data_IF_547320584121
#
_entry.id   IF_547320584121
#
_cell.length_a   1.000
_cell.length_b   1.000
_cell.length_c   1.000
_cell.angle_alpha   90.00
_cell.angle_beta   90.00
_cell.angle_gamma   90.00
#
_symmetry.space_group_name_H-M   'P 1'
#
loop_
_entity.id
_entity.type
_entity.pdbx_description
1 polymer ?
#
# COMPACT_ATOMS: atom_id res chain seq x y z
N UNK A 1 24.92 71.59 41.46
CA UNK A 1 25.19 70.52 42.69
C UNK A 1 24.23 68.84 42.08
N UNK A 2 25.11 68.45 41.16
CA UNK A 2 24.64 66.50 41.03
C UNK A 2 23.20 66.55 40.78
N UNK A 3 23.24 65.63 39.67
CA UNK A 3 22.28 65.30 39.12
C UNK A 3 22.97 63.91 38.41
N UNK A 4 23.78 62.83 38.44
CA UNK A 4 23.60 61.55 37.40
C UNK A 4 22.67 61.50 36.83
N UNK A 5 22.09 61.53 35.69
CA UNK A 5 20.99 61.00 34.84
C UNK A 5 21.87 59.78 33.79
N UNK A 6 21.85 58.55 34.49
CA UNK A 6 21.95 57.25 34.10
C UNK A 6 20.66 56.78 33.10
N UNK A 7 21.11 56.83 31.91
CA UNK A 7 20.24 55.96 30.89
C UNK A 7 20.19 54.65 30.88
N UNK A 8 19.31 54.04 31.11
CA UNK A 8 18.97 52.39 31.08
C UNK A 8 18.69 52.36 29.42
N UNK A 9 19.31 52.03 28.63
CA UNK A 9 19.34 51.94 28.03
C UNK A 9 18.24 50.15 27.87
N UNK A 10 17.41 50.19 27.55
CA UNK A 10 16.33 48.39 27.74
C UNK A 10 16.65 47.82 26.40
N UNK A 11 17.31 46.70 26.06
CA UNK A 11 17.40 46.03 25.08
C UNK A 11 16.07 44.94 24.99
N UNK A 12 15.52 45.67 24.48
CA UNK A 12 14.08 44.71 23.60
C UNK A 12 14.37 43.60 22.52
N UNK A 13 15.02 42.67 23.64
CA UNK A 13 15.19 41.24 22.73
C UNK A 13 13.95 40.72 21.86
N UNK A 14 13.53 40.40 20.77
CA UNK A 14 12.28 40.14 20.06
C UNK A 14 12.61 38.80 19.54
N UNK A 15 12.63 37.95 20.81
CA UNK A 15 12.15 36.60 20.21
C UNK A 15 11.44 36.44 19.22
N UNK A 16 11.97 35.78 18.09
CA UNK A 16 11.10 35.87 16.91
C UNK A 16 11.21 34.19 17.29
N UNK A 17 10.00 33.91 17.77
CA UNK A 17 8.87 32.31 17.70
C UNK A 17 8.96 31.45 16.21
N UNK A 18 10.23 31.10 15.59
CA UNK A 18 9.89 29.78 14.67
C UNK A 18 9.02 28.87 15.11
N UNK A 19 7.47 29.19 14.64
CA UNK A 19 6.35 28.31 14.98
C UNK A 19 6.76 27.32 13.49
N UNK A 20 7.36 26.10 13.79
CA UNK A 20 7.87 25.62 13.07
C UNK A 20 5.75 24.48 12.75
N UNK A 21 5.16 24.94 11.09
CA UNK A 21 4.14 24.09 11.24
C UNK A 21 4.31 22.59 10.96
N UNK A 22 4.21 21.70 11.54
CA UNK A 22 4.52 20.42 11.62
C UNK A 22 3.06 20.12 11.01
N UNK A 23 2.64 20.26 9.30
CA UNK A 23 2.24 19.47 8.43
C UNK A 23 2.30 18.12 8.80
N UNK A 24 0.90 17.54 9.36
CA UNK A 24 1.34 16.06 8.90
C UNK A 24 1.81 15.73 7.90
N UNK A 25 2.71 14.56 8.10
CA UNK A 25 3.01 14.06 6.79
C UNK A 25 1.89 12.80 6.43
N UNK A 26 0.96 13.05 5.19
CA UNK A 26 -0.09 12.66 5.08
C UNK A 26 0.79 10.77 5.07
N UNK A 27 0.65 10.02 5.14
CA UNK A 27 1.45 8.79 4.72
C UNK A 27 0.64 8.59 3.27
N UNK A 28 0.86 8.02 2.49
CA UNK A 28 0.34 8.12 1.14
C UNK A 28 0.15 6.75 1.28
N UNK A 29 -1.67 7.12 1.08
CA UNK A 29 -2.17 5.93 0.99
C UNK A 29 -1.71 4.72 0.46
N UNK A 30 -1.49 3.62 1.16
CA UNK A 30 -0.34 2.53 0.36
C UNK A 30 -1.16 1.63 0.06
N UNK A 31 -2.42 1.16 0.59
CA UNK A 31 -3.79 0.49 -0.38
C UNK A 31 -4.57 1.32 -1.24
N UNK A 32 -4.92 0.57 -2.09
CA UNK A 32 -5.56 0.96 -3.46
C UNK A 32 -6.53 -0.37 -2.71
N UNK A 33 -8.08 0.46 -2.92
CA UNK A 33 -9.85 -0.39 -2.27
C UNK A 33 -10.37 -0.24 -3.63
N UNK A 34 -10.89 -0.88 -4.00
CA UNK A 34 -12.29 -1.14 -4.78
C UNK A 34 -13.40 -2.32 -4.92
N UNK A 35 -14.50 -1.53 -5.25
CA UNK A 35 -15.59 -2.21 -5.06
C UNK A 35 -15.81 -3.25 -6.27
N UNK A 36 -15.96 -4.52 -5.77
CA UNK A 36 -16.35 -5.52 -6.70
C UNK A 36 -18.30 -5.47 -7.03
N UNK A 37 -18.06 -5.88 -8.12
CA UNK A 37 -19.86 -6.30 -8.27
C UNK A 37 -19.87 -7.74 -8.58
N UNK A 38 -18.49 -8.79 -7.73
CA UNK A 38 -18.88 -10.27 -7.89
C UNK A 38 -18.73 -10.56 -6.33
N UNK A 39 -18.90 -11.91 -5.72
CA UNK A 39 -18.86 -12.72 -4.65
C UNK A 39 -17.00 -12.40 -4.38
N UNK A 40 -16.80 -12.50 -3.66
CA UNK A 40 -15.13 -12.66 -2.49
C UNK A 40 -14.63 -13.49 -3.82
N UNK A 41 -15.51 -14.99 -4.18
CA UNK A 41 -14.88 -16.45 -4.66
C UNK A 41 -14.91 -16.08 -6.26
N UNK A 42 -15.54 -15.13 -6.41
CA UNK A 42 -15.51 -14.71 -8.38
C UNK A 42 -14.36 -13.59 -8.29
N UNK A 43 -14.45 -13.38 -7.44
CA UNK A 43 -13.71 -12.12 -7.53
C UNK A 43 -12.15 -12.18 -8.04
N UNK A 44 -11.64 -13.58 -6.67
CA UNK A 44 -10.04 -13.78 -6.73
C UNK A 44 -10.36 -14.58 -7.94
N UNK A 45 -11.58 -15.60 -8.46
CA UNK A 45 -11.19 -15.97 -9.58
C UNK A 45 -11.12 -15.51 -11.33
N UNK A 46 -11.60 -14.33 -11.07
CA UNK A 46 -11.61 -13.23 -11.93
C UNK A 46 -10.05 -12.51 -12.18
N UNK A 47 -9.52 -12.14 -11.38
CA UNK A 47 -8.28 -11.94 -11.16
C UNK A 47 -7.26 -12.97 -11.29
N UNK A 48 -7.31 -14.35 -10.91
CA UNK A 48 -6.70 -15.44 -10.59
C UNK A 48 -6.50 -15.52 -12.42
N UNK A 49 -7.32 -15.71 -13.65
CA UNK A 49 -7.69 -15.31 -15.45
C UNK A 49 -6.82 -14.27 -15.25
N UNK A 50 -6.90 -13.16 -14.95
CA UNK A 50 -6.57 -12.17 -15.64
C UNK A 50 -5.10 -11.97 -15.57
N UNK A 51 -4.44 -12.34 -13.99
CA UNK A 51 -2.76 -12.48 -14.22
C UNK A 51 -2.38 -13.47 -14.65
N UNK A 52 -3.04 -14.42 -14.69
CA UNK A 52 -2.57 -15.96 -15.57
C UNK A 52 -2.50 -15.63 -16.93
N UNK A 53 -3.49 -15.32 -17.74
CA UNK A 53 -3.60 -14.58 -18.96
C UNK A 53 -2.20 -13.72 -19.57
N UNK A 54 -2.17 -13.14 -18.81
CA UNK A 54 -0.53 -12.27 -18.63
C UNK A 54 0.55 -12.99 -18.34
N UNK A 55 0.35 -14.02 -17.95
CA UNK A 55 1.73 -14.73 -17.80
C UNK A 55 2.39 -14.92 -16.42
N UNK A 56 1.74 -14.47 -15.58
CA UNK A 56 2.23 -14.51 -14.47
C UNK A 56 1.94 -15.70 -13.82
N UNK A 57 2.56 -16.35 -12.46
CA UNK A 57 2.43 -17.76 -11.43
C UNK A 57 1.67 -16.54 -10.84
N UNK A 58 0.91 -18.08 -9.99
CA UNK A 58 0.05 -18.19 -9.10
C UNK A 58 0.90 -18.37 -7.56
N UNK A 59 1.69 -18.04 -6.58
CA UNK A 59 2.40 -19.01 -5.79
C UNK A 59 1.26 -19.25 -4.55
N UNK A 60 -0.21 -18.95 -4.43
CA UNK A 60 -1.19 -18.96 -3.39
C UNK A 60 -1.88 -18.63 -2.99
N UNK A 61 -3.75 -19.18 -2.84
CA UNK A 61 -5.11 -18.59 -2.64
C UNK A 61 -5.02 -18.91 -1.24
N UNK A 62 -5.19 -17.95 -0.23
CA UNK A 62 -6.04 -18.39 0.83
C UNK A 62 -7.01 -17.72 1.48
N UNK A 63 -7.80 -18.63 1.48
CA UNK A 63 -9.07 -18.28 2.20
C UNK A 63 -9.05 -18.29 3.80
N UNK A 64 -9.07 -16.85 4.26
CA UNK A 64 -9.06 -16.57 5.56
C UNK A 64 -10.45 -16.90 6.48
N UNK A 65 -11.33 -16.95 6.18
CA UNK A 65 -12.73 -17.23 6.65
C UNK A 65 -12.83 -19.22 6.55
N UNK A 66 -12.27 -19.80 5.75
CA UNK A 66 -12.14 -21.10 5.89
C UNK A 66 -11.16 -21.40 7.24
N UNK A 67 -9.62 -20.57 7.25
CA UNK A 67 -9.14 -20.69 8.61
C UNK A 67 -9.46 -20.41 9.22
N UNK A 68 -10.21 -19.00 9.57
CA UNK A 68 -11.30 -19.37 10.51
C UNK A 68 -11.60 -20.21 11.67
N UNK A 69 -12.91 -20.68 10.65
CA UNK A 69 -13.31 -21.60 10.91
C UNK A 69 -12.94 -23.23 11.56
N UNK A 70 -11.65 -23.79 11.16
CA UNK A 70 -10.75 -24.36 11.38
C UNK A 70 -10.88 -24.12 12.71
N UNK A 71 -10.62 -23.33 13.51
CA UNK A 71 -10.36 -22.53 14.95
C UNK A 71 -11.68 -22.64 15.64
N UNK A 72 -12.61 -22.72 14.91
CA UNK A 72 -13.68 -22.37 15.81
C UNK A 72 -14.26 -20.84 15.79
N UNK A 73 -13.99 -19.92 15.04
CA UNK A 73 -13.92 -19.12 14.42
C UNK A 73 -14.87 -18.31 13.42
N UNK A 74 -15.66 -17.21 13.08
CA UNK A 74 -16.31 -17.09 11.90
C UNK A 74 -15.62 -15.84 11.78
N UNK A 75 -15.73 -14.90 10.32
CA UNK A 75 -15.49 -13.95 9.60
C UNK A 75 -15.88 -13.96 8.73
N UNK A 76 -16.19 -12.56 7.69
CA UNK A 76 -16.79 -12.47 6.40
C UNK A 76 -16.20 -13.23 5.43
N UNK A 77 -16.42 -13.61 4.27
CA UNK A 77 -15.64 -13.72 3.11
C UNK A 77 -14.83 -13.47 2.95
N UNK A 78 -13.24 -13.81 3.14
CA UNK A 78 -12.03 -12.91 3.13
C UNK A 78 -11.03 -13.85 2.24
N UNK A 79 -10.60 -13.66 1.11
CA UNK A 79 -9.60 -14.23 0.60
C UNK A 79 -8.45 -13.92 -0.17
N UNK A 80 -7.31 -14.28 -0.12
CA UNK A 80 -5.82 -13.49 -0.68
C UNK A 80 -4.90 -14.29 -1.83
N UNK A 81 -5.24 -13.75 -2.90
CA UNK A 81 -4.48 -14.46 -3.96
C UNK A 81 -2.82 -13.40 -4.16
N UNK A 82 -2.06 -14.64 -3.77
CA UNK A 82 -0.19 -14.16 -4.22
C UNK A 82 -0.06 -14.84 -5.10
N UNK A 83 0.59 -13.58 -6.52
CA UNK A 83 0.65 -13.69 -7.96
C UNK A 83 1.71 -13.07 -8.14
N UNK A 84 2.48 -13.26 -9.12
CA UNK A 84 3.94 -12.48 -9.77
C UNK A 84 4.72 -13.03 -10.90
N UNK A 85 5.12 -12.26 -11.58
CA UNK A 85 6.39 -12.78 -12.05
C UNK A 85 7.79 -13.16 -12.11
N UNK A 86 8.43 -14.16 -11.51
CA UNK A 86 9.26 -14.14 -10.98
C UNK A 86 10.93 -13.41 -11.97
N UNK A 87 10.58 -13.24 -13.30
CA UNK A 87 11.40 -12.99 -14.02
C UNK A 87 11.88 -11.27 -13.35
N UNK A 88 10.75 -10.42 -13.50
CA UNK A 88 10.51 -9.33 -12.73
C UNK A 88 10.77 -8.86 -11.69
N UNK A 89 10.34 -10.10 -10.61
CA UNK A 89 10.19 -9.79 -9.24
C UNK A 89 12.25 -9.87 -8.87
N UNK A 90 12.83 -10.75 -9.48
CA UNK A 90 14.41 -10.73 -9.30
C UNK A 90 15.01 -9.79 -9.93
N UNK A 91 14.77 -9.28 -11.16
CA UNK A 91 15.35 -8.15 -11.04
C UNK A 91 15.29 -6.61 -10.19
N UNK A 92 14.15 -6.77 -9.52
CA UNK A 92 14.19 -5.80 -8.60
C UNK A 92 14.69 -6.37 -7.24
N UNK A 93 14.29 -7.94 -6.72
CA UNK A 93 15.61 -8.16 -5.56
C UNK A 93 16.60 -7.73 -5.82
N UNK A 94 17.55 -8.36 -6.87
CA UNK A 94 18.78 -8.21 -7.17
C UNK A 94 19.51 -6.69 -7.00
N UNK A 95 18.58 -5.38 -7.28
CA UNK A 95 18.62 -4.00 -7.20
C UNK A 95 18.19 -3.56 -5.67
N UNK A 96 17.39 -3.93 -4.77
CA UNK A 96 17.14 -3.86 -3.56
C UNK A 96 16.68 -5.32 -2.77
N UNK A 97 17.21 -6.04 -2.13
CA UNK A 97 16.98 -7.26 -1.47
C UNK A 97 15.33 -7.17 -0.45
N UNK A 98 15.39 -6.04 0.05
CA UNK A 98 14.15 -5.56 1.26
C UNK A 98 13.18 -5.95 0.10
N UNK A 99 12.91 -5.33 -0.98
CA UNK A 99 11.40 -5.51 -1.89
C UNK A 99 11.15 -7.01 -1.34
N UNK A 100 11.79 -7.84 -1.82
CA UNK A 100 10.83 -9.64 -1.06
C UNK A 100 10.23 -9.41 -0.67
N UNK A 101 10.36 -8.26 0.58
CA UNK A 101 9.13 -8.42 1.76
C UNK A 101 7.73 -8.32 1.09
N UNK A 102 7.49 -7.33 -0.05
CA UNK A 102 6.29 -6.76 -0.61
C UNK A 102 6.11 -7.98 -1.83
N UNK A 103 6.97 -8.58 -2.56
CA UNK A 103 6.91 -9.31 -3.27
C UNK A 103 6.87 -11.15 -2.79
N UNK A 104 5.83 -11.70 -3.69
CA UNK A 104 4.81 -11.52 -4.63
C UNK A 104 4.06 -10.35 -4.26
N UNK A 105 3.42 -9.87 -5.45
CA UNK A 105 2.17 -9.32 -5.40
C UNK A 105 1.00 -9.74 -4.90
N UNK A 106 0.08 -9.11 -4.12
CA UNK A 106 -0.92 -9.56 -3.10
C UNK A 106 -2.21 -8.85 -3.66
N UNK A 107 -3.13 -9.66 -4.03
CA UNK A 107 -4.99 -9.38 -3.79
C UNK A 107 -5.87 -9.57 -2.77
N UNK A 108 -6.54 -9.04 -1.98
CA UNK A 108 -7.26 -9.12 -1.09
C UNK A 108 -8.26 -8.87 -1.23
N UNK A 109 -9.32 -9.89 -1.80
CA UNK A 109 -10.86 -10.03 -1.97
C UNK A 109 -11.61 -10.16 -0.22
N UNK A 110 -12.75 -9.14 0.20
CA UNK A 110 -13.08 -9.25 1.45
C UNK A 110 -14.36 -8.51 1.62
N UNK A 111 -15.48 -8.83 1.98
CA UNK A 111 -16.36 -8.71 2.16
C UNK A 111 -16.49 -7.99 3.49
N UNK A 112 -17.29 -6.35 3.26
CA UNK A 112 -17.58 -5.86 4.83
C UNK A 112 -18.96 -6.09 5.38
N UNK A 113 -19.06 -5.32 6.62
CA UNK A 113 -20.02 -5.90 7.54
C UNK A 113 -21.91 -5.73 6.84
N UNK A 114 -21.38 -4.28 5.76
CA UNK A 114 -22.61 -4.06 4.73
C UNK A 114 -23.05 -5.48 4.10
N UNK A 115 -22.51 -6.18 3.44
CA UNK A 115 -22.18 -7.24 2.50
C UNK A 115 -21.65 -7.09 1.00
N UNK A 116 -21.27 -5.73 1.01
CA UNK A 116 -20.57 -5.54 0.01
C UNK A 116 -18.81 -6.11 -0.04
N UNK A 117 -18.54 -6.12 -1.46
CA UNK A 117 -17.20 -7.14 -1.60
C UNK A 117 -16.29 -6.10 -2.31
N UNK A 118 -14.58 -5.81 -1.83
CA UNK A 118 -14.10 -5.34 -2.15
C UNK A 118 -13.17 -5.77 -2.26
N UNK A 119 -12.04 -5.17 -3.64
CA UNK A 119 -10.64 -5.67 -3.58
C UNK A 119 -9.68 -4.38 -3.47
N UNK A 120 -8.56 -5.50 -2.08
CA UNK A 120 -8.01 -4.47 -1.84
C UNK A 120 -6.49 -4.88 -2.03
N UNK A 121 -5.45 -3.97 -2.44
CA UNK A 121 -4.17 -4.17 -2.87
C UNK A 121 -3.07 -3.20 -2.40
N UNK A 122 -1.70 -3.57 -2.33
CA UNK A 122 -0.57 -2.56 -2.17
C UNK A 122 -0.88 -1.89 -3.68
N UNK A 123 -0.38 -0.41 -3.90
CA UNK A 123 0.17 -0.07 -5.03
C UNK A 123 1.37 -0.16 -5.85
N UNK A 124 1.86 -0.37 -6.14
CA UNK A 124 2.76 -1.30 -7.15
C UNK A 124 3.74 0.08 -7.00
N UNK A 125 3.56 1.51 -7.32
CA UNK A 125 4.13 2.67 -7.42
C UNK A 125 4.84 3.03 -5.68
N UNK A 126 4.82 2.35 -5.30
CA UNK A 126 5.53 2.30 -3.77
C UNK A 126 6.17 1.78 -3.72
N UNK A 127 6.85 0.48 -4.50
CA UNK A 127 8.09 -0.70 -4.22
C UNK A 127 9.34 0.70 -3.99
N UNK A 128 9.08 1.47 -5.44
CA UNK A 128 10.32 2.50 -5.42
C UNK A 128 10.76 3.44 -4.47
N UNK A 129 9.26 4.02 -3.49
CA UNK A 129 9.70 4.69 -2.62
C UNK A 129 10.20 4.03 -1.40
N UNK A 130 9.17 2.68 -1.18
CA UNK A 130 9.78 2.41 -0.13
C UNK A 130 11.32 1.26 0.27
N UNK A 131 11.30 1.29 -1.07
CA UNK A 131 12.84 0.20 -0.98
C UNK A 131 13.78 1.28 -1.41
N UNK A 132 13.82 2.50 -2.18
CA UNK A 132 15.00 3.14 -2.80
C UNK A 132 15.43 3.00 -3.94
N UNK A 133 14.27 1.99 -4.85
CA UNK A 133 14.39 1.58 -6.19
C UNK A 133 14.61 2.72 -7.36
N UNK A 134 15.32 2.62 -8.38
CA UNK A 134 14.92 3.71 -9.38
C UNK A 134 13.74 3.07 -9.87
N UNK A 135 12.64 4.43 -10.33
CA UNK A 135 11.65 4.48 -10.96
C UNK A 135 11.26 3.48 -12.23
N UNK A 136 12.28 3.60 -13.00
CA UNK A 136 12.26 3.30 -14.01
C UNK A 136 12.10 1.15 -13.56
N UNK A 137 12.97 0.64 -13.06
CA UNK A 137 12.39 -0.29 -12.54
C UNK A 137 11.33 -0.98 -12.39
N UNK A 138 11.11 -0.24 -11.27
CA UNK A 138 9.52 -0.56 -11.24
C UNK A 138 7.87 -0.05 -11.99
N UNK A 139 8.35 0.63 -13.23
CA UNK A 139 7.73 0.76 -14.27
C UNK A 139 6.42 -0.03 -14.92
N UNK A 140 7.27 -1.11 -14.66
CA UNK A 140 6.95 -2.68 -15.30
C UNK A 140 5.83 -3.09 -14.43
N UNK A 141 5.54 -2.84 -13.22
CA UNK A 141 4.32 -3.05 -12.01
C UNK A 141 3.59 -2.29 -12.75
N UNK A 142 2.93 -0.99 -12.91
CA UNK A 142 2.42 -0.10 -12.87
C UNK A 142 0.80 -0.65 -13.79
N UNK A 143 0.96 -1.40 -14.68
CA UNK A 143 -0.55 -1.80 -15.58
C UNK A 143 -0.98 -3.03 -14.65
N UNK A 144 -0.73 -3.26 -14.15
CA UNK A 144 -0.88 -4.65 -12.78
C UNK A 144 -2.32 -3.64 -12.07
N UNK A 145 -2.02 -2.92 -11.32
CA UNK A 145 -3.19 -2.05 -10.49
C UNK A 145 -4.72 -1.85 -11.67
N UNK A 146 -4.37 -1.21 -12.82
CA UNK A 146 -5.31 -1.42 -13.96
C UNK A 146 -5.98 -2.77 -14.46
N UNK A 147 -5.06 -3.79 -14.46
CA UNK A 147 -5.04 -5.37 -14.60
C UNK A 147 -6.47 -5.33 -13.29
N UNK A 148 -5.74 -5.65 -12.26
CA UNK A 148 -6.94 -5.64 -10.60
C UNK A 148 -7.77 -5.44 -11.12
N UNK A 149 -7.81 -3.55 -11.27
CA UNK A 149 -9.66 -2.87 -11.33
C UNK A 149 -10.57 -3.57 -12.29
N UNK A 150 -10.13 -3.62 -13.46
CA UNK A 150 -10.81 -3.98 -14.48
C UNK A 150 -11.12 -5.68 -14.06
N UNK A 151 -10.83 -6.39 -13.81
CA UNK A 151 -10.98 -7.68 -13.34
C UNK A 151 -12.41 -7.71 -12.15
N UNK A 152 -12.84 -6.90 -11.05
CA UNK A 152 -13.55 -6.32 -10.46
C UNK A 152 -15.09 -6.09 -11.24
N UNK A 153 -14.89 -5.00 -12.32
CA UNK A 153 -15.61 -4.15 -13.05
C UNK A 153 -16.69 -5.12 -13.71
#
# INVERSE_FOLDING_TARGET
>A
MNTCDRIIVGLCGALLGLLVLMFPAHAADTLVTKESHYSVAETIDRIERAVTDKGMLLFARINHADEARKVGLEMPPTELLIFGNPRGGTALMLAAPTVAIDLPMKALAWQDRAGRVWLTYNAPALLPVRHGLAAELAAGFDPIGTLLERAVE
#
